data_IF_096076224051
#
_entry.id   IF_096076224051
#
_cell.length_a   1.000
_cell.length_b   1.000
_cell.length_c   1.000
_cell.angle_alpha   90.00
_cell.angle_beta   90.00
_cell.angle_gamma   90.00
#
_symmetry.space_group_name_H-M   'P 1'
#
loop_
_entity.id
_entity.type
_entity.pdbx_description
1 polymer ?
#
# COMPACT_ATOMS: atom_id res chain seq x y z
N UNK A 1 14.67 -2.60 11.47
CA UNK A 1 15.21 -3.14 10.74
C UNK A 1 14.33 -4.40 10.06
N UNK A 2 13.50 -4.53 8.75
CA UNK A 2 13.10 -5.63 7.90
C UNK A 2 14.08 -6.80 7.88
N UNK A 3 14.03 -7.74 8.72
CA UNK A 3 15.01 -9.04 8.42
C UNK A 3 14.43 -9.40 6.97
N UNK A 4 15.40 -9.97 6.20
CA UNK A 4 14.89 -10.51 4.67
C UNK A 4 14.38 -11.86 4.92
N UNK A 5 14.54 -12.38 6.22
CA UNK A 5 13.28 -13.55 6.42
C UNK A 5 12.13 -13.25 6.82
N UNK A 6 11.63 -12.17 6.66
CA UNK A 6 10.81 -11.72 7.30
C UNK A 6 9.96 -11.35 6.03
N UNK A 7 10.40 -11.39 4.83
CA UNK A 7 9.66 -10.83 3.38
C UNK A 7 9.55 -12.11 2.90
N UNK A 8 10.19 -12.95 2.98
CA UNK A 8 9.88 -14.05 2.19
C UNK A 8 8.48 -15.26 2.69
N UNK A 9 7.91 -14.90 4.23
CA UNK A 9 6.96 -15.26 4.95
C UNK A 9 5.39 -14.54 4.22
N UNK A 10 5.57 -13.55 3.35
CA UNK A 10 4.61 -12.59 3.03
C UNK A 10 4.08 -13.23 1.69
N UNK A 11 3.01 -13.74 1.58
CA UNK A 11 2.74 -15.18 0.38
C UNK A 11 1.42 -14.60 0.32
N UNK A 12 0.50 -14.04 1.00
CA UNK A 12 -0.61 -13.50 1.13
C UNK A 12 -0.90 -11.84 1.05
N UNK A 13 -1.95 -11.12 0.75
CA UNK A 13 -2.33 -10.06 1.02
C UNK A 13 -3.18 -9.90 2.42
N UNK A 14 -3.29 -11.14 3.28
CA UNK A 14 -3.26 -10.54 4.52
C UNK A 14 -2.12 -10.83 4.95
N UNK A 15 -1.17 -11.33 5.23
CA UNK A 15 0.39 -11.40 5.66
C UNK A 15 1.20 -10.09 5.45
N UNK A 16 0.91 -9.12 4.41
CA UNK A 16 1.68 -8.02 3.68
C UNK A 16 0.36 -6.96 4.57
N UNK A 17 -1.05 -7.33 4.66
CA UNK A 17 -1.92 -6.13 5.60
C UNK A 17 -1.00 -6.07 6.79
N UNK A 18 -1.31 -7.66 7.27
CA UNK A 18 -0.70 -7.60 9.04
C UNK A 18 1.62 -7.02 9.00
N UNK A 19 2.06 -7.58 7.85
CA UNK A 19 2.77 -6.43 8.21
C UNK A 19 3.17 -5.69 8.18
N UNK A 20 2.18 -4.87 6.89
CA UNK A 20 2.30 -3.22 6.99
C UNK A 20 1.63 -2.51 7.67
N UNK A 21 0.88 -2.78 8.55
CA UNK A 21 0.30 -2.60 9.85
C UNK A 21 0.85 -1.48 10.91
N UNK A 22 1.56 -3.49 11.04
CA UNK A 22 2.44 -3.24 12.46
C UNK A 22 3.96 -2.71 12.20
N UNK A 23 4.41 -2.31 10.42
CA UNK A 23 5.37 -1.04 10.22
C UNK A 23 4.59 0.71 10.91
N UNK A 24 3.64 0.50 9.95
CA UNK A 24 2.66 1.76 9.96
C UNK A 24 2.34 2.14 11.70
N UNK A 25 2.13 1.63 12.25
CA UNK A 25 1.74 1.52 13.73
C UNK A 25 3.26 2.11 14.78
N UNK A 26 4.19 1.83 13.58
CA UNK A 26 5.33 1.89 15.07
C UNK A 26 6.16 3.29 14.58
N UNK A 27 5.55 3.85 13.03
CA UNK A 27 6.29 4.92 12.79
C UNK A 27 5.32 5.82 12.90
N UNK A 28 3.78 5.99 13.74
CA UNK A 28 2.71 6.66 13.51
C UNK A 28 3.14 8.04 13.37
N UNK A 29 3.42 8.89 12.65
CA UNK A 29 3.84 9.91 12.36
C UNK A 29 2.82 11.05 11.45
N UNK A 30 1.95 11.39 12.50
CA UNK A 30 0.52 12.20 12.03
C UNK A 30 -0.23 11.58 11.00
N UNK A 31 0.30 10.95 10.15
CA UNK A 31 -0.53 10.71 8.98
C UNK A 31 -1.22 9.69 8.77
N UNK A 32 -2.67 9.70 8.69
CA UNK A 32 -3.49 8.90 8.69
C UNK A 32 -3.85 7.34 7.86
N UNK A 33 -3.02 6.87 7.60
CA UNK A 33 -2.37 5.59 6.59
C UNK A 33 -3.84 4.88 7.17
N UNK A 34 -4.34 4.52 6.22
CA UNK A 34 -5.69 3.12 6.29
C UNK A 34 -5.35 2.30 5.68
N UNK A 35 -5.62 1.48 6.18
CA UNK A 35 -5.18 -0.15 5.71
C UNK A 35 -6.04 -1.04 5.58
N UNK A 36 -6.64 -1.32 4.29
CA UNK A 36 -7.95 -2.16 4.53
C UNK A 36 -8.03 -3.22 3.92
N UNK A 37 -8.45 -4.78 4.43
CA UNK A 37 -8.17 -6.12 3.56
C UNK A 37 -9.74 -6.22 3.29
N UNK A 38 -9.99 -6.62 2.18
CA UNK A 38 -11.58 -6.97 1.54
C UNK A 38 -11.35 -7.66 0.41
N UNK A 39 -12.14 -8.85 0.43
CA UNK A 39 -12.20 -9.07 -0.88
C UNK A 39 -10.84 -9.77 -1.57
N UNK A 40 -9.57 -10.26 -1.02
CA UNK A 40 -8.51 -10.93 -1.50
C UNK A 40 -7.53 -9.21 -2.01
N UNK A 41 -7.68 -8.12 -1.78
CA UNK A 41 -7.42 -7.09 -2.19
C UNK A 41 -7.00 -6.21 -0.71
N UNK A 42 -5.55 -5.70 -1.27
CA UNK A 42 -5.41 -4.82 -0.06
C UNK A 42 -5.75 -3.58 -0.53
N UNK A 43 -5.84 -2.70 0.05
CA UNK A 43 -6.18 -0.96 -0.14
C UNK A 43 -5.28 -0.12 1.05
N UNK A 44 -4.44 1.08 0.45
CA UNK A 44 -3.49 1.74 1.38
C UNK A 44 -3.86 2.67 0.63
N UNK A 45 -4.29 3.65 1.26
CA UNK A 45 -4.54 5.23 1.42
C UNK A 45 -4.64 6.21 2.60
N UNK A 46 -4.49 7.43 2.40
CA UNK A 46 -4.37 8.22 3.09
C UNK A 46 -5.66 9.58 3.13
N UNK A 47 -6.79 9.90 4.14
CA UNK A 47 -7.69 10.95 3.78
C UNK A 47 -7.27 11.93 3.73
N UNK A 48 -7.50 12.90 3.07
CA UNK A 48 -6.77 14.35 2.73
C UNK A 48 -6.01 14.56 1.64
N UNK A 49 -5.73 12.83 1.09
CA UNK A 49 -4.78 12.63 -0.17
C UNK A 49 -5.47 11.85 -1.63
N UNK A 50 -5.25 12.47 -2.49
CA UNK A 50 -5.92 11.95 -3.97
C UNK A 50 -5.18 10.45 -4.56
N UNK A 51 -4.18 9.99 -3.79
CA UNK A 51 -3.68 8.95 -4.46
C UNK A 51 -3.36 8.05 -3.23
N UNK A 52 -3.58 6.49 -3.64
CA UNK A 52 -3.39 5.73 -2.74
C UNK A 52 -3.14 4.47 -3.73
N UNK A 53 -2.59 3.17 -3.44
CA UNK A 53 -2.84 2.07 -3.72
C UNK A 53 -3.18 0.54 -3.59
N UNK A 54 -3.22 0.03 -4.20
CA UNK A 54 -4.24 -1.23 -4.22
C UNK A 54 -3.21 -2.59 -4.53
N UNK A 55 -3.01 -3.42 -4.02
CA UNK A 55 -2.35 -4.28 -3.79
C UNK A 55 -3.41 -6.06 -3.89
N UNK A 56 -3.44 -6.47 -4.87
CA UNK A 56 -3.79 -7.79 -4.57
C UNK A 56 -2.69 -9.12 -5.29
N UNK A 57 -3.28 -10.32 -4.71
CA UNK A 57 -2.42 -11.37 -5.98
C UNK A 57 -3.87 -12.00 -6.83
N UNK A 58 -3.00 -12.54 -8.36
CA UNK A 58 -3.55 -13.15 -8.76
C UNK A 58 -3.46 -14.53 -8.88
N UNK A 59 -4.28 -15.68 -9.65
CA UNK A 59 -4.51 -17.03 -9.26
C UNK A 59 -3.35 -18.03 -9.31
N UNK A 60 -1.79 -17.08 -10.23
CA UNK A 60 -0.86 -17.81 -10.16
C UNK A 60 0.19 -17.24 -9.06
N UNK A 61 -0.55 -16.58 -7.90
CA UNK A 61 0.90 -15.93 -7.25
C UNK A 61 1.43 -14.35 -7.60
N UNK A 62 1.27 -13.81 -8.50
CA UNK A 62 1.68 -12.63 -9.10
C UNK A 62 1.13 -11.33 -8.39
N UNK A 63 1.98 -10.38 -7.70
CA UNK A 63 1.30 -9.49 -7.24
C UNK A 63 0.68 -8.41 -8.02
N UNK A 64 -0.33 -7.90 -7.90
CA UNK A 64 -0.52 -6.55 -8.75
C UNK A 64 -1.41 -5.11 -8.51
N UNK A 65 0.11 -4.42 -8.79
CA UNK A 65 -0.35 -3.29 -8.11
C UNK A 65 -0.80 -2.01 -8.64
N UNK A 66 -2.16 -1.28 -8.38
CA UNK A 66 -2.87 -0.86 -8.82
C UNK A 66 -2.84 0.54 -8.12
N UNK A 67 -2.73 1.66 -9.25
CA UNK A 67 -3.13 3.29 -8.14
C UNK A 67 -4.41 3.24 -7.84
N UNK A 68 -4.95 4.41 -6.53
CA UNK A 68 -6.05 4.50 -6.73
C UNK A 68 -6.08 6.10 -6.65
N UNK A 69 -7.07 6.70 -6.87
CA UNK A 69 -7.03 8.02 -7.18
C UNK A 69 -8.54 8.55 -6.71
N UNK A 70 -8.59 8.98 -5.86
CA UNK A 70 -9.86 10.00 -5.23
C UNK A 70 -10.03 10.93 -5.94
N UNK A 71 -10.95 11.53 -6.44
CA UNK A 71 -11.23 13.15 -7.18
C UNK A 71 -11.39 13.96 -6.41
N UNK A 72 -12.62 13.61 -5.37
CA UNK A 72 -12.82 14.82 -3.85
C UNK A 72 -12.04 14.41 -3.01
N UNK A 73 -11.28 13.61 -2.76
CA UNK A 73 -10.14 13.62 -1.24
C UNK A 73 -11.17 13.28 -0.04
N UNK A 74 -12.53 12.81 -0.40
CA UNK A 74 -13.35 12.22 0.11
C UNK A 74 -13.23 10.52 0.94
N UNK A 75 -12.31 10.32 0.70
CA UNK A 75 -12.07 8.89 0.94
C UNK A 75 -12.51 7.84 0.13
N UNK A 76 -13.28 8.20 -0.99
CA UNK A 76 -13.82 7.46 -2.15
C UNK A 76 -12.64 7.23 -3.39
N UNK A 77 -11.86 5.41 -3.38
CA UNK A 77 -11.11 5.65 -4.37
C UNK A 77 -11.55 5.20 -5.21
N UNK A 78 -10.78 5.16 -6.55
CA UNK A 78 -11.36 4.48 -7.87
C UNK A 78 -9.68 3.81 -8.55
N UNK A 79 -9.77 2.76 -9.15
CA UNK A 79 -8.22 2.31 -9.73
C UNK A 79 -8.24 3.11 -10.85
N UNK A 80 -6.73 3.70 -10.80
CA UNK A 80 -6.36 4.28 -12.30
C UNK A 80 -6.39 2.79 -13.06
N UNK A 81 -6.25 3.17 -14.65
CA UNK A 81 -5.82 2.11 -15.48
C UNK A 81 -4.39 1.67 -15.61
N UNK A 82 -3.65 2.16 -14.29
CA UNK A 82 -2.41 1.79 -14.76
C UNK A 82 -2.11 0.29 -13.70
N UNK A 83 -1.58 -0.79 -13.96
CA UNK A 83 -1.26 -1.67 -13.01
C UNK A 83 0.11 -1.83 -13.66
N UNK A 84 0.55 -2.60 -12.60
CA UNK A 84 2.13 -3.24 -12.11
C UNK A 84 2.03 -4.52 -11.52
N UNK A 85 2.57 -5.56 -12.22
CA UNK A 85 2.46 -6.73 -12.25
C UNK A 85 4.06 -7.10 -11.56
N UNK A 86 4.52 -8.12 -11.13
CA UNK A 86 5.40 -8.28 -10.39
C UNK A 86 5.32 -9.89 -9.28
N UNK A 87 6.88 -10.99 -9.59
CA UNK A 87 6.76 -11.92 -8.47
C UNK A 87 7.45 -11.62 -7.26
N UNK A 88 7.94 -10.68 -7.28
CA UNK A 88 8.69 -9.94 -5.90
C UNK A 88 8.11 -9.19 -4.92
N UNK A 89 7.58 -10.08 -3.30
CA UNK A 89 7.06 -9.43 -2.94
C UNK A 89 7.84 -7.99 -1.94
N UNK A 90 8.80 -7.76 -2.83
CA UNK A 90 10.04 -6.81 -2.35
C UNK A 90 9.86 -5.61 -3.07
N UNK A 91 9.61 -5.20 -3.98
CA UNK A 91 8.98 -4.68 -5.30
C UNK A 91 7.62 -3.80 -4.79
N UNK A 92 6.51 -5.20 -4.16
CA UNK A 92 5.66 -4.01 -3.37
C UNK A 92 5.76 -3.50 -2.50
N UNK A 93 6.40 -4.04 -1.39
CA UNK A 93 6.87 -3.38 -0.50
C UNK A 93 8.12 -1.77 -0.86
N UNK A 94 8.97 -1.69 -1.76
CA UNK A 94 8.96 -0.41 -2.10
C UNK A 94 8.29 0.34 -3.00
N UNK A 95 6.90 0.00 -3.54
CA UNK A 95 5.74 0.88 -3.90
C UNK A 95 4.94 1.65 -2.91
N UNK A 96 5.34 0.53 -1.43
CA UNK A 96 4.44 1.31 -0.69
C UNK A 96 5.41 2.13 0.03
N UNK A 97 6.63 1.97 0.51
CA UNK A 97 7.34 2.43 1.15
C UNK A 97 7.61 4.17 0.21
N UNK A 98 7.46 3.80 -1.34
CA UNK A 98 7.86 5.06 -1.89
C UNK A 98 6.41 5.84 -1.80
N UNK A 99 5.39 5.59 -1.94
CA UNK A 99 3.98 6.21 -1.70
C UNK A 99 3.76 6.96 -0.04
N UNK A 100 4.62 6.10 0.58
CA UNK A 100 4.78 6.69 2.23
C UNK A 100 5.24 8.10 1.84
N UNK A 101 6.65 7.61 1.34
CA UNK A 101 7.35 9.27 1.44
C UNK A 101 6.92 10.24 0.52
N UNK A 102 6.40 9.69 -0.22
CA UNK A 102 6.01 11.08 -1.37
C UNK A 102 4.51 11.47 -0.75
N UNK A 103 3.92 10.92 0.44
CA UNK A 103 3.20 11.61 1.08
C UNK A 103 3.50 12.71 1.98
N UNK A 104 4.81 12.09 2.98
CA UNK A 104 5.51 12.62 3.73
C UNK A 104 6.14 14.19 3.24
N UNK A 105 6.90 14.35 2.08
CA UNK A 105 7.08 15.24 1.73
C UNK A 105 5.75 15.96 0.83
N UNK A 106 4.77 15.54 0.32
CA UNK A 106 3.17 16.18 0.21
C UNK A 106 3.19 16.92 1.52
N UNK A 107 3.00 16.69 2.82
CA UNK A 107 2.43 17.01 3.78
C UNK A 107 3.18 18.33 4.68
N UNK A 108 4.44 18.47 4.30
CA UNK A 108 5.90 19.19 4.66
C UNK A 108 5.43 20.62 3.92
N UNK A 109 5.06 20.21 2.60
CA UNK A 109 4.80 21.45 1.72
C UNK A 109 3.56 21.96 1.83
N UNK A 110 2.30 21.78 1.92
CA UNK A 110 1.20 22.17 2.44
C UNK A 110 1.20 23.00 4.17
#
# INVERSE_FOLDING_TARGET
>A
MLRPEDVETILTTRDLSAYLKDMVQKDDRELKIDIDYQSGELCINCPEFSYGLSVKIDPYGVWVISELLSQENDGIFNKSGNLHKTESTMTVLRAVASWIVDLEESSRNT
#
